data_IF_513962893360
#
_entry.id   IF_513962893360
#
_cell.length_a   1.000
_cell.length_b   1.000
_cell.length_c   1.000
_cell.angle_alpha   90.00
_cell.angle_beta   90.00
_cell.angle_gamma   90.00
#
_symmetry.space_group_name_H-M   'P 1'
#
loop_
_entity.id
_entity.type
_entity.pdbx_description
1 polymer ?
#
# COMPACT_ATOMS: atom_id res chain seq x y z
N UNK A 1 -32.44 -59.30 -1.22
CA UNK A 1 -31.08 -58.62 -1.26
C UNK A 1 -30.45 -57.81 -2.39
N UNK A 2 -31.25 -57.93 -4.02
CA UNK A 2 -30.76 -56.83 -4.74
C UNK A 2 -31.36 -55.66 -4.68
N UNK A 3 -32.57 -55.45 -3.88
CA UNK A 3 -32.86 -54.00 -4.03
C UNK A 3 -32.47 -53.21 -2.99
N UNK A 4 -31.65 -53.58 -2.22
CA UNK A 4 -31.38 -53.10 -1.23
C UNK A 4 -30.00 -52.34 -1.52
N UNK A 5 -29.17 -52.89 -2.29
CA UNK A 5 -28.13 -52.36 -2.53
C UNK A 5 -28.29 -50.81 -3.59
N UNK A 6 -29.08 -50.99 -4.17
CA UNK A 6 -29.15 -49.96 -5.39
C UNK A 6 -29.78 -49.01 -4.19
N UNK A 7 -30.17 -49.10 -3.46
CA UNK A 7 -30.10 -47.75 -2.19
C UNK A 7 -29.32 -47.18 -1.54
N UNK A 8 -28.45 -48.02 -1.57
CA UNK A 8 -27.47 -48.02 -1.08
C UNK A 8 -26.47 -47.40 -1.89
N UNK A 9 -25.92 -47.58 -3.46
CA UNK A 9 -25.46 -47.16 -4.54
C UNK A 9 -25.83 -45.43 -4.94
N UNK A 10 -27.48 -45.34 -4.50
CA UNK A 10 -27.91 -44.22 -4.91
C UNK A 10 -27.90 -42.90 -4.16
N UNK A 11 -27.77 -43.54 -2.71
CA UNK A 11 -27.23 -42.50 -2.12
C UNK A 11 -25.99 -42.47 -1.57
N UNK A 12 -25.01 -43.12 -1.79
CA UNK A 12 -23.17 -42.90 -2.49
C UNK A 12 -23.17 -41.97 -3.65
N UNK A 13 -23.73 -41.80 -4.42
CA UNK A 13 -23.63 -41.14 -5.57
C UNK A 13 -24.78 -39.89 -5.29
N UNK A 14 -25.55 -39.22 -4.47
CA UNK A 14 -26.00 -38.65 -4.19
C UNK A 14 -24.84 -37.68 -2.81
N UNK A 15 -24.28 -38.46 -2.13
CA UNK A 15 -23.33 -37.76 -1.39
C UNK A 15 -22.39 -37.45 -2.07
N UNK A 16 -21.54 -37.91 -3.10
CA UNK A 16 -20.78 -37.58 -4.01
C UNK A 16 -20.95 -36.48 -5.15
N UNK A 17 -22.07 -36.67 -5.25
CA UNK A 17 -22.78 -35.09 -6.10
C UNK A 17 -22.15 -34.13 -5.27
N UNK A 18 -23.38 -33.86 -3.93
CA UNK A 18 -23.47 -33.08 -3.06
C UNK A 18 -22.20 -32.50 -2.85
N UNK A 19 -21.03 -33.47 -2.06
CA UNK A 19 -19.65 -33.03 -2.18
C UNK A 19 -18.88 -32.46 -2.96
N UNK A 20 -19.08 -33.35 -4.47
CA UNK A 20 -18.50 -32.43 -5.37
C UNK A 20 -19.38 -30.69 -6.08
N UNK A 21 -20.43 -31.12 -5.66
CA UNK A 21 -21.25 -29.50 -5.70
C UNK A 21 -20.82 -28.61 -4.82
N UNK A 22 -20.61 -28.68 -3.28
CA UNK A 22 -19.96 -28.33 -2.16
C UNK A 22 -18.35 -27.93 -2.45
N UNK A 23 -17.52 -28.96 -3.29
CA UNK A 23 -16.45 -28.25 -3.76
C UNK A 23 -16.31 -27.46 -4.70
N UNK A 24 -17.22 -27.83 -5.61
CA UNK A 24 -17.48 -26.29 -6.77
C UNK A 24 -17.77 -25.26 -5.93
N UNK A 25 -18.57 -25.05 -4.72
CA UNK A 25 -18.90 -23.66 -4.37
C UNK A 25 -17.47 -22.99 -3.64
N UNK A 26 -16.94 -23.83 -3.09
CA UNK A 26 -15.73 -23.74 -1.93
C UNK A 26 -14.50 -23.68 -2.80
N UNK A 27 -14.67 -24.10 -3.60
CA UNK A 27 -13.46 -23.83 -5.28
C UNK A 27 -14.15 -22.42 -6.05
N UNK A 28 -14.87 -21.84 -5.62
CA UNK A 28 -15.03 -20.55 -6.04
C UNK A 28 -14.45 -19.75 -4.99
N UNK A 29 -13.23 -20.07 -4.85
CA UNK A 29 -12.21 -19.06 -4.11
C UNK A 29 -12.32 -17.93 -5.19
N UNK A 30 -12.67 -16.77 -5.20
CA UNK A 30 -12.61 -15.51 -5.81
C UNK A 30 -11.28 -15.53 -6.10
N UNK A 31 -11.00 -15.43 -7.70
CA UNK A 31 -9.47 -15.71 -8.09
C UNK A 31 -9.36 -14.51 -7.47
N UNK A 32 -7.85 -13.99 -6.94
CA UNK A 32 -6.99 -13.11 -5.92
C UNK A 32 -7.11 -12.16 -6.86
N UNK A 33 -7.84 -10.76 -6.74
CA UNK A 33 -7.81 -9.47 -7.27
C UNK A 33 -6.66 -8.83 -7.04
N UNK A 34 -6.28 -7.96 -7.86
CA UNK A 34 -4.95 -6.94 -7.63
C UNK A 34 -5.59 -5.80 -8.27
N UNK A 35 -5.36 -4.54 -6.88
CA UNK A 35 -6.51 -3.73 -7.40
C UNK A 35 -5.31 -2.62 -7.38
N UNK A 36 -5.11 -1.27 -8.22
CA UNK A 36 -4.23 -0.39 -7.76
C UNK A 36 -4.95 0.62 -7.75
N UNK A 37 -3.91 1.78 -6.29
CA UNK A 37 -4.58 3.11 -6.50
C UNK A 37 -3.43 4.26 -6.34
N UNK A 38 -3.88 5.39 -6.92
CA UNK A 38 -3.36 6.80 -6.64
C UNK A 38 -3.79 7.98 -6.46
N UNK A 39 -3.46 8.77 -6.10
CA UNK A 39 -3.91 10.22 -5.55
C UNK A 39 -3.00 11.10 -6.50
N UNK A 40 -3.85 12.25 -6.71
CA UNK A 40 -3.37 13.82 -7.57
C UNK A 40 -4.30 14.76 -7.18
N UNK A 41 -3.82 15.45 -6.13
CA UNK A 41 -4.93 16.66 -5.70
C UNK A 41 -4.19 17.75 -4.93
N UNK A 42 -4.52 18.95 -4.98
CA UNK A 42 -3.96 20.09 -4.79
C UNK A 42 -3.45 20.89 -5.59
N UNK A 43 -4.13 20.86 -7.00
CA UNK A 43 -3.70 21.77 -8.23
C UNK A 43 -3.55 20.63 -9.61
N UNK A 44 -3.92 21.49 -10.67
CA UNK A 44 -3.76 20.68 -12.34
C UNK A 44 -2.61 19.66 -12.55
N UNK A 45 -1.64 20.12 -12.00
CA UNK A 45 -0.13 19.55 -12.25
C UNK A 45 -0.19 17.89 -11.60
N UNK A 46 -1.26 17.83 -10.47
CA UNK A 46 -1.31 16.91 -9.60
C UNK A 46 -2.58 15.50 -10.63
N UNK A 47 -3.25 16.46 -10.86
CA UNK A 47 -4.14 16.47 -11.58
C UNK A 47 -3.95 15.12 -13.01
N UNK A 48 -3.30 15.80 -13.62
CA UNK A 48 -2.28 15.45 -14.55
C UNK A 48 -1.55 14.34 -14.75
N UNK A 49 -1.13 14.38 -13.37
CA UNK A 49 0.24 13.26 -12.57
C UNK A 49 -0.92 11.89 -12.25
N UNK A 50 -1.92 12.06 -12.06
CA UNK A 50 -2.50 10.80 -11.66
C UNK A 50 -3.57 10.34 -12.80
N UNK A 51 -3.70 11.19 -13.54
CA UNK A 51 -4.29 10.98 -14.83
C UNK A 51 -3.29 10.12 -16.07
N UNK A 52 -2.23 10.27 -15.79
CA UNK A 52 -1.13 9.92 -16.54
C UNK A 52 -0.79 8.57 -15.91
N UNK A 53 -0.60 8.74 -14.51
CA UNK A 53 -0.20 7.07 -14.34
C UNK A 53 -1.36 5.96 -14.47
N UNK A 54 -2.29 6.85 -14.23
CA UNK A 54 -3.68 5.69 -13.60
C UNK A 54 -4.01 5.24 -15.36
N UNK A 55 -3.24 5.96 -16.53
CA UNK A 55 -3.49 5.49 -17.97
C UNK A 55 -2.32 4.42 -18.02
N UNK A 56 -1.06 5.14 -17.32
CA UNK A 56 0.13 3.89 -17.94
C UNK A 56 -0.17 2.50 -17.47
N UNK A 57 -0.48 2.34 -15.72
CA UNK A 57 -1.23 1.18 -15.38
C UNK A 57 -1.89 0.66 -16.09
N UNK A 58 -3.27 1.45 -16.78
CA UNK A 58 -3.94 0.86 -17.56
C UNK A 58 -3.67 0.07 -18.93
N UNK A 59 -2.89 0.72 -19.49
CA UNK A 59 -2.68 0.31 -20.77
C UNK A 59 -1.21 -0.51 -21.00
N UNK A 60 -0.13 -0.59 -19.93
CA UNK A 60 1.29 -1.11 -19.80
C UNK A 60 0.86 -2.10 -18.85
N UNK A 61 -0.01 -1.96 -18.16
CA UNK A 61 -0.14 -3.23 -16.86
C UNK A 61 -1.55 -4.07 -16.99
N UNK A 62 -1.40 -5.42 -17.43
CA UNK A 62 -2.54 -6.42 -17.65
C UNK A 62 -2.68 -7.53 -16.64
N UNK A 63 -2.46 -6.92 -15.50
CA UNK A 63 -2.53 -7.63 -14.26
C UNK A 63 -3.27 -7.23 -12.85
N UNK A 64 -3.66 -6.12 -13.56
CA UNK A 64 -4.74 -5.51 -12.46
C UNK A 64 -6.21 -5.36 -12.74
N UNK A 65 -6.83 -5.94 -12.03
CA UNK A 65 -8.57 -5.97 -12.17
C UNK A 65 -8.90 -4.68 -12.13
N UNK A 66 -8.97 -3.88 -10.97
CA UNK A 66 -9.55 -2.49 -10.81
C UNK A 66 -8.05 -1.40 -10.48
N UNK A 67 -8.29 -0.64 -10.91
CA UNK A 67 -8.19 0.81 -11.01
C UNK A 67 -8.22 1.98 -10.74
N UNK A 68 -8.17 2.31 -9.57
CA UNK A 68 -8.85 3.66 -9.11
C UNK A 68 -8.16 4.76 -9.00
N UNK A 69 -8.05 5.85 -9.68
CA UNK A 69 -7.45 7.19 -9.47
C UNK A 69 -8.51 8.38 -8.18
N UNK A 70 -7.88 8.82 -7.41
CA UNK A 70 -8.45 9.55 -6.62
C UNK A 70 -7.67 11.22 -7.08
N UNK A 71 -8.63 11.88 -6.58
CA UNK A 71 -8.63 13.63 -6.96
C UNK A 71 -8.49 14.28 -5.67
N UNK A 72 -8.68 15.98 -5.24
CA UNK A 72 -9.40 16.10 -3.78
C UNK A 72 -10.54 16.84 -4.41
N UNK A 73 -11.08 16.47 -5.18
CA UNK A 73 -12.89 16.69 -5.24
C UNK A 73 -13.36 15.09 -4.79
N UNK A 74 -12.54 14.07 -4.71
CA UNK A 74 -13.14 12.61 -4.30
C UNK A 74 -13.17 12.55 -3.01
N UNK A 75 -11.89 13.12 -2.45
CA UNK A 75 -12.01 13.62 -0.55
C UNK A 75 -13.16 14.73 -0.08
N UNK A 76 -13.43 15.59 -1.11
CA UNK A 76 -14.33 17.06 -0.39
C UNK A 76 -15.47 16.32 -0.58
N UNK A 77 -16.23 14.80 -1.50
CA UNK A 77 -17.07 14.43 -1.40
C UNK A 77 -17.62 13.13 -0.53
N UNK A 78 -16.29 13.05 0.27
CA UNK A 78 -16.12 12.03 1.39
C UNK A 78 -16.60 12.65 2.69
N UNK A 79 -17.61 12.84 2.58
CA UNK A 79 -18.36 13.63 4.31
C UNK A 79 -17.18 13.06 5.43
N UNK A 80 -17.42 12.11 5.37
CA UNK A 80 -16.58 11.42 6.79
C UNK A 80 -15.07 11.81 6.61
N UNK A 81 -14.22 11.81 6.12
CA UNK A 81 -13.20 12.41 5.99
C UNK A 81 -13.24 14.14 5.68
N UNK A 82 -13.93 14.62 4.90
CA UNK A 82 -13.71 15.68 5.01
C UNK A 82 -13.93 16.70 6.25
N UNK A 83 -15.27 16.18 6.82
CA UNK A 83 -15.76 17.11 7.77
C UNK A 83 -14.41 17.18 8.94
N UNK A 84 -13.84 15.77 9.33
CA UNK A 84 -13.39 15.63 9.79
C UNK A 84 -11.60 16.58 9.89
N UNK A 85 -11.33 16.14 8.45
CA UNK A 85 -10.06 16.81 7.97
C UNK A 85 -9.74 18.28 6.93
N UNK A 86 -10.69 18.32 6.33
CA UNK A 86 -10.97 19.22 5.25
C UNK A 86 -10.50 20.91 5.57
N UNK A 87 -10.75 21.45 6.86
CA UNK A 87 -10.25 22.47 7.29
C UNK A 87 -8.57 22.77 7.93
N UNK A 88 -7.87 21.09 8.15
CA UNK A 88 -6.39 20.75 8.69
C UNK A 88 -5.81 20.96 6.76
N UNK A 89 -6.34 20.07 6.01
CA UNK A 89 -5.99 20.22 4.87
C UNK A 89 -5.82 21.47 3.85
N UNK A 90 -6.93 22.37 4.09
CA UNK A 90 -7.01 24.02 3.37
C UNK A 90 -5.69 24.40 4.05
N UNK A 91 -5.50 24.41 5.23
CA UNK A 91 -4.78 25.30 5.75
C UNK A 91 -3.08 24.59 6.01
N UNK A 92 -3.12 23.51 5.68
CA UNK A 92 -1.75 22.55 5.26
C UNK A 92 -1.57 22.59 3.95
N UNK A 93 -0.77 23.03 3.02
CA UNK A 93 -0.78 23.21 1.64
C UNK A 93 0.28 21.54 1.29
N UNK A 94 1.46 21.68 2.07
CA UNK A 94 2.20 20.47 1.71
C UNK A 94 1.36 19.16 1.32
N UNK A 95 1.54 18.37 0.48
CA UNK A 95 0.93 16.72 0.76
C UNK A 95 -0.27 17.11 0.94
N UNK A 96 -0.98 17.89 0.37
CA UNK A 96 -2.22 18.00 0.07
C UNK A 96 -3.01 17.19 1.81
N UNK A 97 -2.73 18.17 3.21
CA UNK A 97 -2.15 17.75 4.34
C UNK A 97 -1.23 17.18 4.69
N UNK A 98 -0.39 17.04 4.56
CA UNK A 98 0.63 16.48 4.70
C UNK A 98 0.40 14.84 4.70
N UNK A 99 -0.88 14.60 3.87
CA UNK A 99 -0.12 12.84 3.27
C UNK A 99 -1.36 12.03 3.95
N UNK A 100 -2.13 12.72 4.85
CA UNK A 100 -2.91 12.16 5.93
C UNK A 100 -4.29 11.58 5.24
N UNK A 101 -4.40 11.75 3.97
CA UNK A 101 -5.36 11.17 3.00
C UNK A 101 -4.70 9.57 2.19
N UNK A 102 -3.54 9.61 2.66
CA UNK A 102 -3.10 8.05 2.06
C UNK A 102 -3.35 6.95 2.64
N UNK A 103 -3.10 6.92 3.91
CA UNK A 103 -3.49 5.48 4.69
C UNK A 103 -5.38 5.59 4.60
N UNK A 104 -5.69 6.74 4.42
CA UNK A 104 -7.08 6.91 4.54
C UNK A 104 -7.83 6.36 3.65
N UNK A 105 -7.26 6.50 2.57
CA UNK A 105 -7.83 6.03 1.10
C UNK A 105 -7.18 4.61 0.67
N UNK A 106 -5.77 4.14 1.72
CA UNK A 106 -5.57 3.01 1.52
C UNK A 106 -6.65 1.96 2.07
N UNK A 107 -7.21 2.45 3.15
CA UNK A 107 -8.01 1.48 4.28
C UNK A 107 -9.53 1.48 4.02
N UNK A 108 -10.02 2.90 2.88
CA UNK A 108 -11.33 2.72 2.41
C UNK A 108 -11.40 1.92 1.49
N UNK A 109 -9.96 1.86 0.47
CA UNK A 109 -9.87 0.83 -0.60
C UNK A 109 -10.18 -0.76 -0.45
N UNK A 110 -9.43 -0.93 1.13
CA UNK A 110 -9.65 -2.14 1.58
C UNK A 110 -10.55 -2.92 2.09
N UNK A 111 -11.54 -1.57 2.38
CA UNK A 111 -13.29 -1.96 2.77
C UNK A 111 -13.50 -2.82 1.56
N UNK A 112 -12.98 -2.47 0.36
CA UNK A 112 -13.83 -2.73 -0.82
C UNK A 112 -13.69 -4.41 -1.18
N UNK A 113 -12.48 -4.98 -0.83
CA UNK A 113 -11.43 -6.01 -1.10
C UNK A 113 -12.06 -6.84 -0.42
N UNK A 114 -11.75 -8.26 -1.32
CA UNK A 114 -11.78 -9.82 -0.82
C UNK A 114 -10.88 -9.46 0.06
N UNK A 115 -10.77 -10.61 1.47
CA UNK A 115 -10.04 -11.16 1.76
C UNK A 115 -8.31 -12.19 1.01
N UNK A 116 -7.39 -11.65 0.80
CA UNK A 116 -6.25 -11.84 0.01
C UNK A 116 -6.12 -11.43 -0.81
N UNK A 117 -7.28 -10.54 -1.54
CA UNK A 117 -7.10 -9.40 -2.76
C UNK A 117 -5.24 -8.86 -2.30
N UNK A 118 -4.67 -8.31 -3.39
CA UNK A 118 -3.36 -7.30 -3.51
C UNK A 118 -3.85 -5.68 -3.98
N UNK A 119 -3.51 -4.98 -2.91
CA UNK A 119 -3.82 -4.10 -3.04
C UNK A 119 -2.15 -3.07 -3.56
N UNK A 120 -2.24 -1.99 -4.64
CA UNK A 120 -0.88 -1.37 -5.05
C UNK A 120 -0.89 -0.20 -5.15
N UNK A 121 -0.29 0.36 -3.87
CA UNK A 121 -0.62 1.57 -3.84
C UNK A 121 0.25 2.39 -4.63
N UNK A 122 0.69 3.71 -5.48
CA UNK A 122 1.43 4.19 -5.88
C UNK A 122 1.53 5.70 -6.33
N UNK A 123 2.49 7.12 -5.63
CA UNK A 123 2.23 8.34 -5.63
C UNK A 123 1.85 8.50 -7.58
N UNK A 124 1.44 9.56 -7.93
CA UNK A 124 0.71 9.67 -9.27
C UNK A 124 2.34 10.72 -9.42
N UNK A 125 3.23 11.43 -8.82
CA UNK A 125 4.57 11.34 -9.38
C UNK A 125 5.15 10.40 -9.85
N UNK A 126 5.05 9.14 -9.86
CA UNK A 126 6.05 7.76 -10.51
C UNK A 126 5.35 7.68 -12.06
N UNK A 127 5.92 6.77 -12.94
CA UNK A 127 6.10 6.52 -14.11
C UNK A 127 6.11 5.56 -14.30
N UNK A 128 5.46 4.53 -15.20
CA UNK A 128 5.30 2.75 -15.60
C UNK A 128 6.76 3.16 -16.58
N UNK A 129 7.61 2.34 -16.73
CA UNK A 129 8.94 2.23 -18.31
C UNK A 129 8.18 1.16 -18.74
N UNK A 130 8.82 1.53 -19.66
CA UNK A 130 8.77 1.14 -21.15
C UNK A 130 9.43 -0.59 -21.43
N UNK A 131 9.03 -1.29 -20.24
CA UNK A 131 10.05 -2.58 -20.08
C UNK A 131 8.77 -3.60 -20.60
N UNK A 132 9.27 -4.60 -21.47
CA UNK A 132 8.47 -5.66 -22.39
C UNK A 132 7.92 -6.59 -21.10
N UNK A 133 8.94 -6.75 -20.10
CA UNK A 133 8.55 -7.79 -18.76
C UNK A 133 7.84 -7.13 -17.60
N UNK A 134 7.66 -5.98 -17.67
CA UNK A 134 7.23 -5.25 -16.87
C UNK A 134 5.75 -5.77 -15.94
N UNK A 135 5.14 -6.52 -16.65
CA UNK A 135 3.91 -7.57 -16.15
C UNK A 135 4.50 -8.93 -15.46
N UNK A 136 5.37 -9.56 -15.51
CA UNK A 136 6.28 -10.62 -15.09
C UNK A 136 6.88 -9.93 -13.81
N UNK A 137 7.51 -9.34 -14.10
CA UNK A 137 7.88 -8.15 -12.85
C UNK A 137 7.01 -7.79 -11.84
N UNK A 138 5.95 -7.47 -12.19
CA UNK A 138 4.48 -7.11 -11.39
C UNK A 138 4.08 -8.46 -10.47
N UNK A 139 3.91 -9.29 -11.42
CA UNK A 139 3.75 -10.88 -10.81
C UNK A 139 4.74 -11.33 -9.76
N UNK A 140 6.41 -11.08 -10.01
CA UNK A 140 7.11 -11.80 -9.01
C UNK A 140 7.10 -10.83 -7.67
N UNK A 141 6.44 -9.39 -7.68
CA UNK A 141 5.73 -8.52 -6.63
C UNK A 141 5.03 -8.92 -5.98
N UNK A 142 3.57 -9.50 -6.39
CA UNK A 142 2.00 -10.16 -6.03
C UNK A 142 2.92 -11.15 -5.16
N UNK A 143 3.78 -12.23 -5.88
CA UNK A 143 4.12 -13.65 -5.55
C UNK A 143 4.68 -13.18 -3.93
N UNK A 144 5.43 -12.39 -3.64
CA UNK A 144 6.67 -11.80 -2.70
C UNK A 144 5.47 -11.36 -2.15
N UNK A 145 4.55 -10.56 -2.39
CA UNK A 145 3.46 -10.12 -1.39
C UNK A 145 2.67 -11.15 -0.89
N UNK A 146 2.34 -12.20 -1.35
CA UNK A 146 1.83 -13.31 -0.66
C UNK A 146 2.16 -14.11 0.22
N UNK A 147 3.87 -14.43 0.19
CA UNK A 147 4.67 -14.54 1.32
C UNK A 147 4.63 -13.21 2.26
N UNK A 148 5.05 -12.64 2.15
CA UNK A 148 5.58 -11.31 3.48
C UNK A 148 4.17 -10.18 3.50
N UNK A 149 2.98 -10.41 3.38
CA UNK A 149 1.62 -9.61 3.16
C UNK A 149 1.54 -8.14 3.28
N UNK A 150 2.99 -7.84 2.83
CA UNK A 150 3.27 -6.30 2.72
C UNK A 150 4.31 -6.30 1.93
N UNK A 151 4.77 -5.00 0.72
CA UNK A 151 5.90 -5.13 0.07
C UNK A 151 6.22 -3.47 -0.06
N UNK A 152 7.29 -2.81 0.33
CA UNK A 152 7.81 -1.33 0.21
C UNK A 152 9.11 -1.62 -0.06
N UNK A 153 9.65 0.23 -0.67
CA UNK A 153 10.81 0.65 -0.82
C UNK A 153 11.61 0.78 0.75
N UNK A 154 13.40 0.90 0.45
CA UNK A 154 13.96 1.40 1.34
C UNK A 154 14.20 3.19 1.16
N UNK A 155 14.58 3.87 1.62
CA UNK A 155 15.24 5.10 1.32
C UNK A 155 16.38 5.11 1.23
N UNK A 156 17.00 4.11 1.90
CA UNK A 156 18.83 3.72 2.45
C UNK A 156 18.64 5.10 2.99
N UNK A 157 18.34 5.77 4.09
CA UNK A 157 18.43 6.44 5.34
C UNK A 157 18.06 6.43 6.26
N UNK A 158 18.70 6.82 7.34
CA UNK A 158 18.54 6.54 8.76
C UNK A 158 16.93 7.43 9.28
N UNK A 159 15.99 6.42 10.19
CA UNK A 159 15.52 7.18 10.34
C UNK A 159 15.20 8.58 11.47
N UNK A 160 16.41 8.56 12.37
CA UNK A 160 16.74 9.94 12.59
C UNK A 160 17.41 10.83 12.33
N UNK A 161 17.07 10.75 10.93
CA UNK A 161 17.80 12.00 10.21
C UNK A 161 16.73 12.60 9.84
N UNK A 162 15.44 11.57 9.55
CA UNK A 162 14.12 11.79 8.63
C UNK A 162 12.96 11.83 10.01
N UNK A 163 13.00 11.36 10.72
CA UNK A 163 11.62 11.33 12.01
C UNK A 163 12.24 12.05 12.70
N UNK A 164 11.02 12.92 13.29
CA UNK A 164 10.71 13.62 14.40
C UNK A 164 10.72 13.17 15.38
N UNK A 165 11.28 13.43 16.93
CA UNK A 165 11.67 12.50 18.01
C UNK A 165 10.14 12.71 18.33
N UNK A 166 9.06 13.23 18.40
CA UNK A 166 7.86 13.13 19.01
C UNK A 166 7.02 11.32 18.23
N UNK A 167 7.59 11.75 16.77
CA UNK A 167 6.83 10.47 16.51
C UNK A 167 7.69 8.87 16.45
N UNK A 168 8.57 9.09 16.86
CA UNK A 168 9.59 7.74 17.28
C UNK A 168 9.20 7.28 18.24
N UNK A 169 8.44 8.75 19.57
CA UNK A 169 8.41 8.44 20.81
C UNK A 169 7.14 8.04 21.03
N UNK A 170 6.19 8.29 19.92
CA UNK A 170 4.59 8.12 20.00
C UNK A 170 4.54 6.59 19.18
N UNK A 171 5.34 6.27 18.40
CA UNK A 171 5.21 5.05 18.50
C UNK A 171 5.68 3.63 18.93
N UNK A 172 7.05 4.57 19.65
CA UNK A 172 7.31 3.08 20.50
C UNK A 172 8.28 2.21 19.86
N UNK A 173 9.06 2.53 18.94
CA UNK A 173 10.23 1.71 17.93
C UNK A 173 11.53 3.00 18.33
N UNK A 174 11.99 2.67 19.01
CA UNK A 174 13.91 3.43 18.98
C UNK A 174 14.88 2.43 18.58
N UNK A 175 14.74 2.35 17.36
CA UNK A 175 16.16 1.72 16.87
C UNK A 175 17.31 2.46 16.32
N UNK A 176 18.44 3.07 17.44
CA UNK A 176 19.00 3.93 16.87
C UNK A 176 19.65 3.99 15.33
N UNK A 177 19.75 2.91 14.59
CA UNK A 177 19.97 2.36 13.65
C UNK A 177 19.24 1.63 12.50
N UNK A 178 17.97 1.93 12.18
CA UNK A 178 17.23 1.45 11.20
C UNK A 178 17.05 2.41 9.84
N UNK A 179 16.99 2.22 8.88
CA UNK A 179 16.74 2.90 7.94
C UNK A 179 15.25 2.84 7.96
N UNK A 180 14.72 3.92 7.04
CA UNK A 180 13.47 4.41 6.81
C UNK A 180 12.93 3.50 5.57
N UNK A 181 11.39 3.13 5.78
CA UNK A 181 11.22 2.82 4.46
C UNK A 181 9.99 3.38 3.45
N UNK A 182 9.88 3.62 2.64
CA UNK A 182 9.62 4.52 1.63
C UNK A 182 8.10 4.13 1.58
N UNK A 183 7.51 5.20 1.83
CA UNK A 183 5.75 5.30 1.62
C UNK A 183 5.49 5.51 -0.04
N UNK A 184 6.22 5.67 -0.85
CA UNK A 184 5.84 6.12 -2.46
C UNK A 184 5.12 5.18 -3.52
N UNK A 185 5.55 3.48 -2.77
CA UNK A 185 4.70 2.17 -3.41
C UNK A 185 5.06 1.42 -1.83
N UNK A 186 3.58 0.65 -2.58
CA UNK A 186 3.12 -0.14 -1.19
C UNK A 186 2.36 -0.98 -1.85
N UNK A 187 2.93 -2.36 -1.76
CA UNK A 187 1.79 -3.63 -1.89
C UNK A 187 1.35 -3.98 -1.16
N UNK A 188 0.19 -4.85 -0.90
CA UNK A 188 -0.60 -5.23 0.90
C UNK A 188 -1.39 -5.92 -0.25
N UNK A 189 -1.35 -7.15 0.44
CA UNK A 189 -2.02 -8.18 1.04
C UNK A 189 -3.50 -7.97 1.63
N UNK A 190 -4.24 -7.90 1.42
CA UNK A 190 -5.72 -7.74 2.40
C UNK A 190 -5.50 -8.64 3.49
N UNK A 191 -5.33 -8.91 4.42
CA UNK A 191 -5.59 -9.91 5.72
C UNK A 191 -6.04 -9.25 7.09
N UNK A 192 -6.52 -9.42 8.17
CA UNK A 192 -6.63 -9.07 9.09
C UNK A 192 -5.57 -8.44 9.82
N UNK A 193 -4.55 -8.60 9.70
CA UNK A 193 -3.31 -7.85 10.35
C UNK A 193 -2.94 -6.74 9.95
N UNK A 194 -2.72 -6.91 7.83
CA UNK A 194 -2.42 -5.52 7.39
C UNK A 194 -3.82 -4.74 7.42
N UNK A 195 -5.17 -4.95 8.19
CA UNK A 195 -6.42 -3.64 8.34
C UNK A 195 -5.59 -3.33 8.76
N UNK A 196 -5.63 -4.14 10.23
CA UNK A 196 -4.81 -3.89 11.42
C UNK A 196 -4.17 -2.05 11.37
N UNK A 197 -3.09 -2.64 10.83
CA UNK A 197 -2.05 -1.97 10.37
C UNK A 197 -2.43 -0.56 9.83
N UNK A 198 -2.95 -0.52 8.68
CA UNK A 198 -3.44 0.32 7.64
C UNK A 198 -4.26 1.59 8.59
N UNK A 199 -5.45 0.66 9.36
CA UNK A 199 -6.12 1.71 10.02
C UNK A 199 -5.48 2.25 11.54
N UNK A 200 -3.88 1.24 11.93
CA UNK A 200 -3.62 2.16 13.16
C UNK A 200 -2.71 3.47 12.31
N UNK A 201 -1.99 3.58 11.21
CA UNK A 201 -1.21 4.13 9.92
C UNK A 201 -2.32 5.56 10.21
N UNK A 202 -3.43 5.06 9.28
CA UNK A 202 -4.37 6.29 9.60
C UNK A 202 -4.60 6.97 10.95
N UNK A 203 -5.28 6.04 11.91
CA UNK A 203 -5.14 6.59 13.25
C UNK A 203 -3.86 7.50 14.00
N UNK A 204 -3.00 7.08 13.68
CA UNK A 204 -1.87 8.27 14.13
C UNK A 204 -1.75 9.08 12.98
N UNK A 205 -1.87 9.83 11.63
CA UNK A 205 -2.02 10.54 11.25
C UNK A 205 -3.19 11.18 11.34
N UNK A 206 -4.01 10.94 12.38
CA UNK A 206 -4.79 11.89 12.96
C UNK A 206 -4.63 12.83 13.64
N UNK A 207 -3.40 12.74 14.54
CA UNK A 207 -2.61 13.22 15.32
C UNK A 207 -1.70 14.41 14.78
N UNK A 208 -2.28 15.36 14.10
CA UNK A 208 -1.74 16.28 12.85
C UNK A 208 -0.13 16.25 13.40
N UNK A 209 -0.09 17.04 14.76
CA UNK A 209 1.47 17.15 15.28
C UNK A 209 2.62 15.80 15.05
N UNK A 210 2.22 14.72 14.72
CA UNK A 210 3.21 13.61 14.45
C UNK A 210 2.87 13.94 12.88
N UNK A 211 2.64 14.48 12.11
CA UNK A 211 2.69 14.79 10.84
C UNK A 211 2.68 16.04 9.72
N UNK A 212 2.84 16.95 10.96
CA UNK A 212 2.77 18.22 10.27
C UNK A 212 4.65 18.70 10.97
N UNK A 213 5.18 20.20 10.10
CA UNK A 213 6.55 20.46 9.51
C UNK A 213 6.42 21.11 11.36
N UNK A 214 5.69 21.36 12.19
CA UNK A 214 5.42 21.61 13.90
C UNK A 214 6.41 20.91 14.18
N UNK A 215 7.46 21.84 14.95
CA UNK A 215 8.99 21.57 16.08
C UNK A 215 8.69 20.51 16.90
N UNK A 216 9.69 19.37 17.10
CA UNK A 216 9.34 18.38 17.89
C UNK A 216 9.69 18.94 19.50
N UNK A 217 8.63 18.37 20.19
CA UNK A 217 8.72 19.02 21.41
C UNK A 217 10.18 18.30 22.16
N UNK A 218 10.03 16.85 22.30
CA UNK A 218 11.09 16.34 22.34
C UNK A 218 12.70 16.59 21.39
N UNK A 219 13.76 16.25 22.20
CA UNK A 219 15.00 16.56 21.18
C UNK A 219 15.28 15.91 20.19
N UNK A 220 14.85 16.09 18.61
CA UNK A 220 15.74 15.53 17.70
C UNK A 220 17.14 15.13 17.84
N UNK A 221 17.42 13.92 17.18
CA UNK A 221 18.94 13.42 17.14
C UNK A 221 19.61 14.80 16.57
N UNK A 222 20.94 14.72 16.98
CA UNK A 222 21.97 16.29 16.21
C UNK A 222 21.73 15.72 14.72
N UNK A 223 21.38 15.18 14.44
CA UNK A 223 21.68 14.66 12.86
C UNK A 223 20.34 15.09 11.63
N UNK A 224 18.89 15.14 12.80
CA UNK A 224 18.04 15.01 12.28
C UNK A 224 17.96 16.52 11.24
N UNK A 225 17.28 16.49 9.91
CA UNK A 225 16.94 17.29 8.53
C UNK A 225 15.89 17.80 8.62
N UNK A 226 15.04 17.22 8.27
CA UNK A 226 13.34 17.32 8.45
C UNK A 226 12.70 15.76 8.31
N UNK A 227 11.36 16.19 8.73
CA UNK A 227 10.19 15.37 9.27
C UNK A 227 9.51 14.68 7.86
N UNK A 228 9.16 13.43 7.66
CA UNK A 228 8.85 12.64 6.21
C UNK A 228 7.67 12.06 6.89
N UNK A 229 6.51 12.83 7.26
CA UNK A 229 5.40 12.85 7.50
C UNK A 229 4.69 11.13 7.60
N UNK A 230 3.42 11.02 6.96
CA UNK A 230 2.94 10.05 7.16
C UNK A 230 4.08 8.84 6.64
N UNK A 231 4.94 9.27 5.81
CA UNK A 231 6.19 8.31 5.29
C UNK A 231 6.87 7.67 6.66
N UNK A 232 7.19 8.45 7.77
CA UNK A 232 7.86 8.14 9.13
C UNK A 232 6.96 7.56 9.71
N UNK A 233 5.15 7.63 9.76
CA UNK A 233 4.49 6.78 10.43
C UNK A 233 4.72 4.90 9.84
N UNK A 234 4.32 5.20 8.80
CA UNK A 234 4.59 3.91 7.57
C UNK A 234 5.77 3.23 8.32
N UNK A 235 6.83 3.55 8.20
CA UNK A 235 8.30 3.43 8.30
C UNK A 235 8.61 2.93 9.91
N UNK A 236 8.34 3.25 10.42
CA UNK A 236 8.32 2.99 12.19
C UNK A 236 7.04 1.55 12.16
N UNK A 237 5.80 1.89 11.71
CA UNK A 237 5.06 0.86 11.90
C UNK A 237 5.32 -0.42 11.35
N UNK A 238 5.46 0.18 9.89
CA UNK A 238 6.36 -1.57 9.77
C UNK A 238 7.16 -2.12 10.42
N UNK A 239 8.26 -1.47 11.54
CA UNK A 239 8.98 -1.76 12.21
C UNK A 239 8.07 -2.68 13.42
N UNK A 240 7.40 -1.82 14.05
CA UNK A 240 6.72 -2.12 15.20
C UNK A 240 5.90 -3.31 14.93
N UNK A 241 5.27 -3.40 13.35
CA UNK A 241 4.57 -4.84 13.33
C UNK A 241 5.49 -6.04 12.64
N UNK A 242 6.88 -6.55 12.99
CA UNK A 242 7.96 -7.38 12.72
C UNK A 242 7.46 -7.66 10.96
N UNK A 243 7.37 -6.31 10.29
CA UNK A 243 6.93 -6.44 8.47
C UNK A 243 8.62 -6.28 8.10
N UNK A 244 9.18 -7.43 7.63
CA UNK A 244 10.54 -7.46 7.45
C UNK A 244 10.49 -7.99 5.60
N UNK A 245 10.68 -7.20 4.75
CA UNK A 245 11.00 -7.51 3.19
C UNK A 245 12.57 -7.73 3.13
N UNK A 246 12.97 -9.40 3.60
CA UNK A 246 14.20 -9.55 3.33
C UNK A 246 14.97 -9.50 2.31
N UNK A 247 14.07 -9.01 1.24
CA UNK A 247 14.68 -8.46 0.11
C UNK A 247 14.66 -7.24 -0.35
N UNK A 248 15.13 -6.44 -0.05
CA UNK A 248 14.45 -4.89 -0.41
C UNK A 248 14.00 -4.95 -1.90
N UNK A 249 12.87 -4.50 -2.13
CA UNK A 249 12.20 -4.50 -3.39
C UNK A 249 13.36 -4.06 -4.44
N UNK A 250 14.35 -3.12 -4.16
CA UNK A 250 15.47 -2.22 -4.77
C UNK A 250 16.25 -3.31 -5.29
N UNK A 251 17.03 -4.21 -4.28
CA UNK A 251 17.93 -5.12 -4.53
C UNK A 251 17.85 -6.25 -6.00
N UNK A 252 16.39 -6.90 -6.07
CA UNK A 252 15.88 -7.84 -7.20
C UNK A 252 15.77 -6.51 -8.24
N UNK A 253 15.66 -5.40 -8.19
CA UNK A 253 15.40 -3.97 -9.12
C UNK A 253 16.75 -3.79 -9.02
N UNK A 254 17.92 -3.69 -8.50
CA UNK A 254 19.23 -2.84 -8.70
C UNK A 254 19.98 -4.09 -9.90
N UNK A 255 20.06 -5.18 -9.15
CA UNK A 255 21.21 -6.34 -9.99
C UNK A 255 20.93 -6.37 -11.38
N UNK A 256 19.70 -5.95 -11.68
CA UNK A 256 19.14 -6.04 -13.58
C UNK A 256 18.92 -5.32 -14.37
N UNK A 257 19.82 -3.57 -13.80
CA UNK A 257 20.21 -2.67 -14.26
C UNK A 257 21.25 -1.11 -13.64
N UNK A 258 22.00 -1.45 -14.35
CA UNK A 258 23.16 -0.75 -13.90
C UNK A 258 23.07 0.98 -13.68
N UNK A 259 21.75 1.74 -13.26
CA UNK A 259 21.56 2.63 -12.64
C UNK A 259 21.51 2.72 -11.14
N UNK A 260 22.35 3.10 -10.70
CA UNK A 260 22.38 3.52 -9.07
C UNK A 260 21.55 5.28 -9.06
N UNK A 261 20.61 5.22 -9.47
CA UNK A 261 19.59 6.81 -9.25
C UNK A 261 18.60 6.01 -8.22
N UNK A 262 18.79 6.82 -6.93
CA UNK A 262 18.09 6.65 -5.76
C UNK A 262 16.52 6.01 -6.00
N UNK A 263 16.35 5.44 -5.19
CA UNK A 263 14.71 5.19 -4.70
C UNK A 263 13.42 4.56 -5.48
N UNK A 264 13.62 4.10 -6.96
CA UNK A 264 12.63 3.78 -7.94
C UNK A 264 12.80 2.10 -8.42
N UNK A 265 11.66 1.47 -7.91
CA UNK A 265 11.93 -0.04 -9.00
C UNK A 265 12.22 0.21 -10.32
N UNK A 266 12.68 -0.81 -11.04
CA UNK A 266 13.37 -0.63 -12.38
C UNK A 266 11.79 -0.36 -13.37
N UNK A 267 10.81 -0.54 -12.97
CA UNK A 267 9.58 -0.40 -13.60
C UNK A 267 9.08 0.93 -13.47
N UNK A 268 9.54 1.82 -12.68
CA UNK A 268 9.45 3.56 -12.21
C UNK A 268 10.14 4.39 -12.56
N UNK A 269 10.13 5.72 -12.84
CA UNK A 269 11.00 6.51 -13.15
C UNK A 269 10.10 8.23 -12.33
N UNK A 270 10.64 8.70 -11.59
CA UNK A 270 10.08 10.25 -10.80
C UNK A 270 10.82 11.49 -11.82
N UNK A 271 9.97 12.25 -12.65
CA UNK A 271 10.37 13.61 -12.78
C UNK A 271 10.11 14.23 -11.76
N UNK A 272 11.72 15.31 -11.89
CA UNK A 272 12.04 16.14 -11.06
C UNK A 272 10.64 17.65 -11.59
#
# INVERSE_FOLDING_TARGET
>A
MKIKYNYIIIFLLLLIILWTFFRSFENIESQQKVWAISFGGGGQNFHDAVNRIHNELTTKINVFNEILKFTDEDLKKDTDFWEKHGNFIENNRRGYGYWLWKPYLIMKTMEKMNENDILFYIDSGCEITNDENANNKLITFIEKCNENEILYTSTGQPEKMWNKMDTIDYIGYNEEKTIQNAATIVIIKKNQKMVEFVNEWYRISCNYHLIDDTPSILPNDPSFREHRHDQSIFSLLTKKYNMSNEENLIETITKETNYVNFAYPILMSRKK
#
